data_IF_669240926007
#
_entry.id   IF_669240926007
#
_cell.length_a   1.000
_cell.length_b   1.000
_cell.length_c   1.000
_cell.angle_alpha   90.00
_cell.angle_beta   90.00
_cell.angle_gamma   90.00
#
_symmetry.space_group_name_H-M   'P 1'
#
loop_
_entity.id
_entity.type
_entity.pdbx_description
1 polymer ?
#
# COMPACT_ATOMS: atom_id res chain seq x y z
N UNK A 1 3.03 10.64 -7.85
CA UNK A 1 2.85 10.37 -9.17
C UNK A 1 1.85 11.42 -9.81
N UNK A 2 2.03 11.63 -11.11
CA UNK A 2 1.21 12.89 -11.45
C UNK A 2 0.40 12.40 -13.02
N UNK A 3 -0.72 12.37 -13.24
CA UNK A 3 -0.95 11.79 -14.75
C UNK A 3 -0.35 12.66 -15.69
N UNK A 4 0.38 11.91 -16.99
CA UNK A 4 0.39 12.73 -17.90
C UNK A 4 -0.22 13.36 -19.01
N UNK A 5 -1.60 13.00 -18.75
CA UNK A 5 -2.90 13.21 -19.55
C UNK A 5 -3.10 14.75 -19.06
N UNK A 6 -3.11 15.23 -17.72
CA UNK A 6 -3.84 15.97 -17.15
C UNK A 6 -5.48 16.06 -16.91
N UNK A 7 -6.20 15.05 -18.09
CA UNK A 7 -7.64 15.03 -18.10
C UNK A 7 -8.04 13.34 -18.01
N UNK A 8 -9.08 13.44 -17.92
CA UNK A 8 -9.63 11.99 -17.44
C UNK A 8 -9.79 11.21 -16.24
N UNK A 9 -9.85 10.13 -16.29
CA UNK A 9 -10.00 9.98 -15.02
C UNK A 9 -8.85 9.63 -13.92
N UNK A 10 -7.80 9.35 -14.42
CA UNK A 10 -6.36 9.35 -13.33
C UNK A 10 -6.25 10.61 -12.98
N UNK A 11 -6.53 11.80 -14.14
CA UNK A 11 -6.15 13.10 -13.38
C UNK A 11 -6.54 14.12 -12.25
N UNK A 12 -7.95 12.94 -11.99
CA UNK A 12 -9.14 13.64 -10.89
C UNK A 12 -8.09 13.22 -9.69
N UNK A 13 -7.27 12.45 -9.44
CA UNK A 13 -6.83 12.20 -8.34
C UNK A 13 -5.67 13.56 -8.20
N UNK A 14 -4.78 13.70 -9.17
CA UNK A 14 -4.38 14.69 -9.22
C UNK A 14 -4.58 15.87 -9.23
N UNK A 15 -5.76 16.08 -9.46
CA UNK A 15 -6.59 17.53 -9.36
C UNK A 15 -7.31 17.74 -8.09
N UNK A 16 -7.36 16.59 -6.85
CA UNK A 16 -8.52 16.16 -6.00
C UNK A 16 -9.21 16.24 -5.84
N UNK A 17 -10.19 16.35 -7.66
CA UNK A 17 -11.44 16.18 -7.76
C UNK A 17 -11.98 14.73 -8.23
N UNK A 18 -11.84 13.91 -7.66
CA UNK A 18 -12.53 12.89 -7.52
C UNK A 18 -13.86 12.60 -7.61
N UNK A 19 -14.85 12.37 -8.69
CA UNK A 19 -15.77 12.14 -8.79
C UNK A 19 -16.55 10.59 -8.82
N UNK A 20 -17.61 10.76 -8.31
CA UNK A 20 -18.54 9.40 -7.83
C UNK A 20 -18.52 8.26 -9.24
N UNK A 21 -18.71 9.22 -10.33
CA UNK A 21 -18.66 9.26 -12.12
C UNK A 21 -17.55 8.14 -12.14
N UNK A 22 -16.13 8.28 -11.69
CA UNK A 22 -14.92 7.34 -11.61
C UNK A 22 -15.31 6.71 -11.87
N UNK A 23 -14.51 5.45 -13.42
CA UNK A 23 -14.61 4.12 -13.07
C UNK A 23 -13.46 3.48 -12.67
N UNK A 24 -12.29 4.29 -12.38
CA UNK A 24 -11.05 3.91 -11.19
C UNK A 24 -11.70 3.12 -10.28
N UNK A 25 -12.08 4.17 -9.34
CA UNK A 25 -12.44 3.76 -8.13
C UNK A 25 -14.00 2.57 -8.26
N UNK A 26 -14.50 2.82 -9.12
CA UNK A 26 -15.62 2.05 -9.31
C UNK A 26 -15.12 0.24 -9.24
N UNK A 27 -13.88 -0.01 -9.90
CA UNK A 27 -13.20 -0.99 -10.46
C UNK A 27 -12.68 -1.47 -9.41
N UNK A 28 -11.82 -0.80 -8.32
CA UNK A 28 -11.20 -0.68 -7.14
C UNK A 28 -12.06 -1.38 -6.55
N UNK A 29 -13.92 -0.71 -6.05
CA UNK A 29 -14.35 -1.16 -5.02
C UNK A 29 -15.19 -2.37 -5.31
N UNK A 30 -15.47 -2.69 -6.90
CA UNK A 30 -16.00 -4.05 -6.99
C UNK A 30 -14.80 -4.93 -7.17
N UNK A 31 -13.97 -4.88 -7.40
CA UNK A 31 -12.52 -5.76 -6.81
C UNK A 31 -12.31 -6.27 -5.95
N UNK A 32 -12.43 -5.26 -4.62
CA UNK A 32 -12.34 -5.57 -3.29
C UNK A 32 -13.07 -6.57 -2.81
N UNK A 33 -14.40 -6.08 -3.26
CA UNK A 33 -15.86 -6.84 -2.54
C UNK A 33 -15.90 -8.02 -3.30
N UNK A 34 -15.58 -8.40 -4.80
CA UNK A 34 -15.23 -9.89 -4.98
C UNK A 34 -14.24 -10.62 -4.30
N UNK A 35 -13.31 -10.21 -3.86
CA UNK A 35 -12.46 -10.73 -3.20
C UNK A 35 -13.15 -11.22 -1.79
N UNK A 36 -13.69 -10.20 -1.01
CA UNK A 36 -14.06 -10.45 0.05
C UNK A 36 -15.25 -11.45 -0.18
N UNK A 37 -16.13 -11.33 -1.17
CA UNK A 37 -16.93 -12.31 -1.55
C UNK A 37 -16.00 -14.03 -1.28
N UNK A 38 -15.02 -14.15 -2.49
CA UNK A 38 -14.55 -15.43 -2.45
C UNK A 38 -13.44 -15.75 -1.00
N UNK A 39 -13.02 -14.88 -0.46
CA UNK A 39 -13.16 -15.41 1.39
C UNK A 39 -13.88 -15.55 2.00
N UNK A 40 -15.10 -15.11 2.32
CA UNK A 40 -16.24 -15.42 2.69
C UNK A 40 -16.79 -16.89 1.93
N UNK A 41 -16.18 -16.87 0.77
CA UNK A 41 -16.94 -18.49 0.35
C UNK A 41 -15.70 -19.89 0.40
N UNK A 42 -14.67 -19.35 1.02
CA UNK A 42 -13.55 -20.35 1.13
C UNK A 42 -14.04 -20.63 2.84
N UNK A 43 -14.29 -19.42 3.70
CA UNK A 43 -14.72 -19.33 4.98
C UNK A 43 -15.86 -20.26 5.59
N UNK A 44 -16.93 -20.06 4.18
CA UNK A 44 -18.57 -21.14 4.79
C UNK A 44 -18.18 -22.23 4.63
N UNK A 45 -16.77 -22.93 3.78
CA UNK A 45 -17.04 -24.01 3.08
C UNK A 45 -15.59 -24.62 3.73
N UNK A 46 -15.34 -24.32 4.64
CA UNK A 46 -13.81 -25.08 5.78
C UNK A 46 -13.72 -26.32 5.93
N UNK A 47 -15.47 -26.65 5.97
CA UNK A 47 -15.59 -28.20 5.92
C UNK A 47 -15.36 -29.02 5.20
N UNK A 48 -14.92 -28.92 4.08
CA UNK A 48 -14.51 -30.19 3.02
C UNK A 48 -12.90 -29.91 2.82
N UNK A 49 -12.12 -29.22 3.97
CA UNK A 49 -10.74 -29.08 3.98
C UNK A 49 -10.46 -30.38 4.93
N UNK A 50 -9.07 -30.76 5.15
CA UNK A 50 -8.47 -31.94 5.93
C UNK A 50 -8.48 -30.90 7.15
N UNK A 51 -8.96 -31.91 8.03
CA UNK A 51 -8.11 -31.12 9.56
C UNK A 51 -7.13 -30.55 9.83
N UNK A 52 -5.87 -31.26 8.98
CA UNK A 52 -4.58 -30.53 9.14
C UNK A 52 -4.28 -29.30 8.31
N UNK A 53 -5.13 -28.66 7.48
CA UNK A 53 -4.87 -28.09 6.49
C UNK A 53 -5.98 -26.56 6.39
N UNK A 54 -7.29 -27.24 8.00
CA UNK A 54 -8.32 -26.30 8.07
C UNK A 54 -7.91 -24.70 8.28
N UNK A 55 -6.94 -24.73 9.71
CA UNK A 55 -6.37 -23.49 10.16
C UNK A 55 -5.66 -22.53 9.74
N UNK A 56 -5.02 -23.37 8.94
CA UNK A 56 -3.76 -22.38 7.53
C UNK A 56 -4.82 -22.09 6.28
N UNK A 57 -5.74 -22.58 5.96
CA UNK A 57 -6.81 -22.32 4.86
C UNK A 57 -7.62 -21.08 5.70
N UNK A 58 -8.18 -21.08 7.18
CA UNK A 58 -9.03 -20.14 7.31
C UNK A 58 -7.77 -18.68 7.56
N UNK A 59 -6.88 -19.43 8.18
CA UNK A 59 -5.77 -18.25 8.41
C UNK A 59 -5.66 -17.17 7.73
N UNK A 60 -5.55 -18.35 6.03
CA UNK A 60 -4.52 -17.30 4.58
C UNK A 60 -6.50 -16.10 3.73
N UNK A 61 -7.68 -16.92 4.43
CA UNK A 61 -8.43 -16.39 3.97
C UNK A 61 -8.97 -15.44 4.78
N UNK A 62 -8.54 -15.24 6.01
CA UNK A 62 -9.11 -13.64 7.03
C UNK A 62 -7.84 -12.98 6.78
N UNK A 63 -7.29 -13.68 6.74
CA UNK A 63 -5.60 -12.87 6.49
C UNK A 63 -6.08 -11.83 5.14
N UNK A 64 -6.62 -12.53 4.15
CA UNK A 64 -6.69 -11.20 2.55
C UNK A 64 -7.92 -10.51 2.77
N UNK A 65 -8.95 -11.09 3.77
CA UNK A 65 -10.36 -10.29 4.10
C UNK A 65 -9.85 -9.01 4.75
N UNK A 66 -9.26 -9.38 5.95
CA UNK A 66 -8.68 -8.24 6.69
C UNK A 66 -7.73 -7.38 5.82
N UNK A 67 -7.11 -7.66 5.52
CA UNK A 67 -5.71 -6.66 4.16
C UNK A 67 -7.36 -6.32 3.17
N UNK A 68 -7.88 -6.42 2.27
CA UNK A 68 -8.76 -5.85 1.55
C UNK A 68 -9.90 -4.55 2.85
N UNK A 69 -10.30 -5.08 3.47
CA UNK A 69 -11.28 -4.41 4.47
C UNK A 69 -10.04 -3.40 4.94
N UNK A 70 -8.78 -3.72 5.69
CA UNK A 70 -8.03 -2.29 6.24
C UNK A 70 -7.54 -0.90 4.76
N UNK A 71 -7.53 -1.69 3.52
CA UNK A 71 -7.85 -0.50 2.53
C UNK A 71 -9.38 0.25 2.03
N UNK A 72 -10.05 -0.71 2.33
CA UNK A 72 -11.66 0.02 2.15
C UNK A 72 -11.77 0.71 2.88
N UNK A 73 -11.83 0.55 4.38
CA UNK A 73 -11.94 1.72 5.61
C UNK A 73 -11.31 2.89 5.62
N UNK A 74 -10.20 2.37 5.05
CA UNK A 74 -8.99 3.99 5.08
C UNK A 74 -9.30 4.90 4.23
N UNK A 75 -9.70 4.39 2.76
CA UNK A 75 -10.20 5.09 1.39
C UNK A 75 -11.67 5.41 1.13
N UNK A 76 -12.54 4.69 2.03
CA UNK A 76 -14.17 5.27 2.15
C UNK A 76 -14.97 5.05 3.47
N UNK A 77 -14.38 5.10 4.75
CA UNK A 77 -14.64 5.29 5.82
C UNK A 77 -15.73 4.20 6.59
N UNK A 78 -17.05 5.02 6.67
CA UNK A 78 -17.96 3.66 7.09
C UNK A 78 -18.34 3.21 5.59
N UNK A 79 -18.03 1.57 5.71
CA UNK A 79 -18.81 0.71 4.20
C UNK A 79 -19.48 -0.54 4.66
N UNK A 80 -20.18 -1.28 3.65
CA UNK A 80 -20.86 -2.55 4.15
C UNK A 80 -19.67 -3.72 4.36
N UNK A 81 -20.31 -3.84 5.57
CA UNK A 81 -19.56 -4.96 6.28
C UNK A 81 -19.97 -6.48 6.26
N UNK A 82 -19.54 -7.41 5.29
CA UNK A 82 -19.78 -8.39 5.14
C UNK A 82 -18.77 -9.75 5.10
N UNK A 83 -19.17 -10.42 6.44
CA UNK A 83 -18.25 -11.52 7.22
C UNK A 83 -18.87 -12.87 6.46
N UNK A 84 -19.63 -12.84 5.37
CA UNK A 84 -20.23 -14.29 5.41
C UNK A 84 -21.01 -14.37 3.57
N UNK A 85 -21.35 -15.39 3.27
CA UNK A 85 -21.33 -15.62 2.00
C UNK A 85 -23.20 -14.97 1.90
N UNK A 86 -23.60 -13.73 0.93
CA UNK A 86 -24.75 -13.08 1.13
C UNK A 86 -25.91 -13.56 -0.49
N UNK A 87 -27.07 -13.51 -0.29
CA UNK A 87 -28.13 -13.19 -1.78
C UNK A 87 -27.40 -12.07 -2.42
N UNK A 88 -27.77 -12.22 -3.76
CA UNK A 88 -27.50 -11.19 -4.59
C UNK A 88 -28.70 -10.30 -4.13
N UNK A 89 -30.49 -10.14 -3.40
CA UNK A 89 -31.12 -9.45 -3.22
C UNK A 89 -31.09 -9.03 -1.20
N UNK A 90 -29.54 -8.87 -0.58
CA UNK A 90 -29.85 -8.61 0.58
C UNK A 90 -29.26 -7.02 0.79
N UNK A 91 -30.05 -6.20 1.32
CA UNK A 91 -29.86 -5.63 1.82
C UNK A 91 -28.41 -5.12 2.56
N UNK A 92 -28.12 -5.77 3.14
CA UNK A 92 -26.79 -6.01 3.94
C UNK A 92 -25.72 -5.32 3.18
N UNK A 93 -25.63 -5.93 1.38
CA UNK A 93 -24.52 -5.71 0.72
C UNK A 93 -24.27 -3.81 0.37
N UNK A 94 -25.40 -2.95 1.09
CA UNK A 94 -25.37 -1.64 1.18
C UNK A 94 -25.74 -1.17 2.06
N UNK A 95 -25.38 -1.62 3.46
CA UNK A 95 -25.84 -0.94 4.60
C UNK A 95 -24.05 -0.46 4.81
N UNK A 96 -23.99 0.55 5.34
CA UNK A 96 -22.73 1.05 5.68
C UNK A 96 -22.31 0.71 7.41
N UNK A 97 -21.86 0.01 7.72
CA UNK A 97 -21.38 -0.10 9.10
C UNK A 97 -20.38 0.51 9.96
N UNK A 98 -20.29 1.30 10.66
CA UNK A 98 -19.88 2.39 11.73
C UNK A 98 -17.70 1.40 11.50
N UNK A 99 -17.13 2.62 11.21
CA UNK A 99 -15.19 2.64 11.01
C UNK A 99 -15.25 1.26 12.51
N UNK A 100 -15.48 1.67 12.82
CA UNK A 100 -15.18 1.07 14.71
C UNK A 100 -15.37 -0.44 14.78
N UNK A 101 -16.82 -1.03 13.70
CA UNK A 101 -17.47 -2.10 13.60
C UNK A 101 -16.57 -3.38 12.25
N UNK A 102 -15.97 -2.23 11.43
CA UNK A 102 -14.96 -2.68 10.34
C UNK A 102 -13.57 -3.19 10.98
N UNK A 103 -13.24 -2.31 12.11
CA UNK A 103 -12.09 -2.65 12.87
C UNK A 103 -12.09 -3.40 13.44
N UNK A 104 -13.04 -3.88 14.04
CA UNK A 104 -13.24 -5.27 14.96
C UNK A 104 -13.25 -6.13 14.19
N UNK A 105 -13.86 -6.50 13.09
CA UNK A 105 -13.68 -7.72 12.06
C UNK A 105 -12.00 -7.88 11.65
N UNK A 106 -11.56 -6.86 11.21
CA UNK A 106 -10.03 -6.65 10.56
C UNK A 106 -9.11 -7.26 11.84
N UNK A 107 -9.22 -6.81 13.00
CA UNK A 107 -8.58 -7.26 14.23
C UNK A 107 -8.91 -8.49 14.55
N UNK A 108 -10.17 -8.83 14.29
CA UNK A 108 -10.64 -10.52 15.03
C UNK A 108 -10.16 -11.41 13.61
N UNK A 109 -10.01 -11.23 12.23
CA UNK A 109 -9.61 -11.74 11.62
C UNK A 109 -7.91 -12.35 11.72
N UNK A 110 -7.22 -11.09 11.70
CA UNK A 110 -5.88 -11.49 11.98
C UNK A 110 -5.11 -11.57 12.52
N UNK A 111 -6.35 -11.82 14.31
CA UNK A 111 -5.42 -12.86 15.50
C UNK A 111 -5.69 -14.07 15.03
N UNK A 112 -7.04 -14.57 14.60
CA UNK A 112 -6.90 -15.70 13.96
C UNK A 112 -5.91 -16.27 12.82
N UNK A 113 -5.65 -15.32 11.92
CA UNK A 113 -4.39 -15.80 10.78
C UNK A 113 -3.50 -15.67 11.74
N UNK A 114 -2.63 -15.21 12.82
CA UNK A 114 -1.56 -15.24 13.40
C UNK A 114 -2.06 -16.37 14.40
N UNK A 115 -2.84 -17.27 14.70
CA UNK A 115 -3.29 -18.24 15.45
C UNK A 115 -3.03 -19.42 14.51
N UNK A 116 -3.48 -19.53 13.05
CA UNK A 116 -3.44 -20.17 12.22
C UNK A 116 -2.14 -20.19 10.99
N UNK A 117 -2.04 -19.60 11.62
CA UNK A 117 -0.45 -19.66 9.89
C UNK A 117 1.06 -19.63 10.52
N UNK A 118 1.80 -20.31 9.61
CA UNK A 118 2.95 -20.35 10.56
C UNK A 118 4.01 -19.56 9.18
N UNK A 119 5.27 -19.61 9.72
CA UNK A 119 5.93 -19.10 8.34
C UNK A 119 7.12 -19.71 7.43
N UNK A 120 6.23 -21.42 6.94
CA UNK A 120 6.61 -21.81 6.30
C UNK A 120 5.96 -21.98 4.48
N UNK A 121 5.31 -20.70 4.52
CA UNK A 121 5.45 -20.06 3.38
C UNK A 121 6.03 -19.05 2.40
N UNK A 122 6.26 -19.74 0.88
CA UNK A 122 6.86 -18.32 0.49
C UNK A 122 6.11 -16.98 0.63
N UNK A 123 7.07 -16.00 0.08
CA UNK A 123 6.24 -14.22 0.45
C UNK A 123 4.88 -14.01 -0.20
N UNK A 124 4.41 -14.84 -1.49
CA UNK A 124 3.57 -14.45 -2.28
C UNK A 124 1.76 -15.58 -1.63
N UNK A 125 2.46 -15.55 -0.11
CA UNK A 125 1.53 -16.44 0.51
C UNK A 125 1.30 -15.90 1.59
N UNK A 126 0.15 -15.59 2.81
CA UNK A 126 0.23 -15.00 3.78
C UNK A 126 0.73 -16.40 5.02
N UNK A 127 1.40 -15.50 5.53
CA UNK A 127 2.71 -16.16 6.95
C UNK A 127 1.91 -15.55 8.23
N UNK A 128 2.24 -15.73 8.96
CA UNK A 128 2.19 -15.39 10.55
C UNK A 128 2.96 -14.48 10.71
N UNK A 129 4.29 -13.96 10.24
CA UNK A 129 5.13 -12.46 10.11
C UNK A 129 4.11 -11.51 9.61
N UNK A 130 3.60 -12.48 7.83
CA UNK A 130 2.46 -11.27 7.34
C UNK A 130 1.94 -10.85 8.43
N UNK A 131 0.53 -11.54 9.03
CA UNK A 131 -0.46 -11.20 9.72
C UNK A 131 0.00 -10.25 11.01
N UNK A 132 0.88 -10.45 11.34
CA UNK A 132 1.47 -9.64 13.02
C UNK A 132 1.96 -8.41 12.06
N UNK A 133 2.64 -8.51 11.21
CA UNK A 133 3.27 -6.79 10.75
C UNK A 133 1.54 -6.40 9.86
N UNK A 134 1.08 -6.95 9.26
CA UNK A 134 -0.11 -6.39 8.99
C UNK A 134 -1.45 -5.84 10.13
N UNK A 135 -1.51 -6.61 11.10
CA UNK A 135 -1.98 -6.40 12.53
C UNK A 135 -1.28 -5.33 13.11
N UNK A 136 0.26 -5.04 13.18
CA UNK A 136 0.87 -4.12 13.70
C UNK A 136 0.14 -2.66 12.78
N UNK A 137 0.26 -3.09 12.12
CA UNK A 137 -0.04 -1.14 10.94
C UNK A 137 -1.21 -1.20 11.29
N UNK A 138 -2.23 -2.10 11.62
CA UNK A 138 -3.39 -2.19 11.97
C UNK A 138 -3.75 -1.33 13.24
N UNK A 139 -2.94 -1.42 14.46
CA UNK A 139 -2.92 -1.13 15.68
C UNK A 139 -2.63 0.77 15.84
N UNK A 140 -1.62 0.50 15.01
CA UNK A 140 -0.67 1.64 14.70
C UNK A 140 -1.66 2.44 14.37
N UNK A 141 -2.66 2.66 13.17
CA UNK A 141 -3.99 3.23 12.68
C UNK A 141 -4.87 3.78 14.11
N UNK A 142 -5.30 2.66 14.83
CA UNK A 142 -5.82 2.82 15.76
C UNK A 142 -4.88 3.74 17.21
N UNK A 143 -3.96 3.83 17.16
CA UNK A 143 -3.40 4.52 18.26
C UNK A 143 -3.27 3.45 19.41
N UNK A 144 -3.03 2.22 19.17
CA UNK A 144 -2.68 0.80 20.07
C UNK A 144 -1.12 0.63 20.08
N UNK A 145 -0.28 1.80 20.00
CA UNK A 145 0.86 1.86 20.02
C UNK A 145 1.73 0.76 20.71
N UNK A 146 1.12 0.40 22.20
CA UNK A 146 1.93 -0.78 22.52
C UNK A 146 1.64 -2.51 21.99
N UNK A 147 0.58 -3.02 21.61
CA UNK A 147 -0.02 -3.85 21.06
C UNK A 147 0.64 -3.79 19.34
N UNK A 148 1.11 -2.62 19.02
CA UNK A 148 1.66 -2.44 17.81
C UNK A 148 3.14 -3.27 17.95
N UNK A 149 3.82 -2.06 18.97
CA UNK A 149 5.32 -2.21 19.26
C UNK A 149 5.65 -3.50 19.69
N UNK A 150 4.64 -4.48 20.55
CA UNK A 150 4.81 -6.26 20.49
C UNK A 150 5.24 -6.95 19.12
N UNK A 151 3.91 -7.05 17.88
CA UNK A 151 3.90 -7.29 17.64
C UNK A 151 5.05 -7.32 16.31
N UNK A 152 5.39 -6.18 16.44
CA UNK A 152 6.75 -5.61 15.47
C UNK A 152 7.86 -6.34 15.75
N UNK A 153 8.39 -6.08 17.23
CA UNK A 153 9.35 -7.08 17.82
C UNK A 153 9.53 -8.05 17.18
N UNK A 154 8.07 -9.08 17.66
CA UNK A 154 8.22 -10.34 16.65
C UNK A 154 8.52 -10.21 15.55
N UNK A 155 8.08 -10.10 14.76
CA UNK A 155 8.10 -9.92 13.55
C UNK A 155 9.81 -9.93 13.06
N UNK A 156 10.47 -8.83 13.97
CA UNK A 156 11.60 -8.17 13.53
C UNK A 156 13.01 -9.40 14.33
N UNK A 157 12.39 -10.32 15.05
CA UNK A 157 12.73 -11.43 15.43
C UNK A 157 12.92 -12.94 14.19
N UNK A 158 12.08 -13.21 13.31
CA UNK A 158 11.38 -14.04 12.24
C UNK A 158 12.99 -13.89 11.38
N UNK A 159 13.86 -13.45 11.56
CA UNK A 159 15.19 -13.56 10.48
C UNK A 159 14.91 -12.60 9.01
N UNK A 160 13.92 -12.01 8.78
CA UNK A 160 13.82 -11.00 8.03
C UNK A 160 15.24 -9.94 8.47
N UNK A 161 15.32 -9.19 6.88
CA UNK A 161 16.75 -7.95 7.01
C UNK A 161 16.79 -7.03 5.70
N UNK A 162 17.13 -5.99 6.48
CA UNK A 162 17.23 -5.04 4.96
C UNK A 162 18.52 -5.85 4.20
N UNK A 163 18.08 -5.59 2.74
CA UNK A 163 18.76 -6.15 1.53
C UNK A 163 20.01 -4.66 1.28
N UNK A 164 21.22 -5.17 1.27
CA UNK A 164 22.55 -4.18 0.91
C UNK A 164 22.14 -3.47 0.05
N UNK A 165 21.55 -3.81 -1.04
CA UNK A 165 21.38 -2.94 -2.42
C UNK A 165 19.94 -2.80 -2.11
N UNK A 166 19.54 -1.28 -1.98
CA UNK A 166 18.28 -0.86 -2.19
C UNK A 166 17.57 -1.84 -3.44
N UNK A 167 18.56 -1.44 -4.87
CA UNK A 167 17.79 -2.43 -5.86
C UNK A 167 17.14 -3.69 -5.48
N UNK A 168 18.18 -4.58 -5.18
CA UNK A 168 17.87 -6.00 -4.94
C UNK A 168 16.52 -6.18 -4.13
N UNK A 169 15.54 -5.07 -3.24
CA UNK A 169 14.25 -5.31 -3.21
C UNK A 169 13.52 -5.42 -3.47
N UNK A 170 13.21 -4.48 -4.80
CA UNK A 170 12.69 -4.94 -6.05
C UNK A 170 12.63 -5.53 -7.11
N UNK A 171 14.43 -6.10 -7.57
CA UNK A 171 14.01 -6.70 -8.61
C UNK A 171 14.78 -8.12 -8.20
N UNK A 172 14.98 -8.67 -6.90
CA UNK A 172 15.81 -10.01 -6.81
C UNK A 172 14.55 -10.75 -5.90
N UNK A 173 13.64 -11.61 -6.71
CA UNK A 173 12.63 -12.27 -5.47
C UNK A 173 13.03 -13.34 -4.62
N UNK A 174 14.28 -13.49 -4.22
CA UNK A 174 14.91 -14.20 -3.26
C UNK A 174 15.30 -13.60 -1.93
N UNK A 175 15.35 -12.21 -2.23
CA UNK A 175 15.51 -11.54 -1.03
C UNK A 175 14.60 -11.53 0.23
N UNK A 176 15.96 -11.04 1.52
CA UNK A 176 15.47 -11.33 2.61
C UNK A 176 14.26 -10.13 3.11
N UNK A 177 14.13 -9.67 2.64
CA UNK A 177 13.39 -7.80 3.43
C UNK A 177 12.13 -7.99 3.14
N UNK A 178 11.42 -8.57 1.71
CA UNK A 178 10.00 -9.03 1.36
C UNK A 178 9.53 -9.69 2.09
N UNK A 179 7.76 -8.98 3.46
CA UNK A 179 7.56 -10.35 4.29
C UNK A 179 6.16 -10.77 3.67
N UNK A 180 5.17 -9.48 2.69
CA UNK A 180 4.19 -10.51 1.65
C UNK A 180 4.26 -9.42 0.62
N UNK A 181 4.06 -10.24 -0.59
CA UNK A 181 3.81 -9.58 -1.92
C UNK A 181 2.87 -10.01 -2.22
N UNK A 182 1.92 -9.68 -3.50
CA UNK A 182 1.07 -9.91 -4.62
C UNK A 182 1.97 -10.82 -5.48
N UNK A 183 2.13 -11.68 -6.00
CA UNK A 183 2.97 -12.30 -6.66
C UNK A 183 2.80 -12.40 -7.83
N UNK A 184 3.25 -12.00 -9.16
CA UNK A 184 2.84 -12.19 -10.55
C UNK A 184 3.89 -12.98 -11.38
N UNK A 185 3.55 -13.43 -12.41
CA UNK A 185 4.60 -14.25 -13.57
C UNK A 185 4.52 -13.31 -15.30
N UNK A 186 5.36 -12.92 -15.31
CA UNK A 186 5.90 -12.04 -16.81
C UNK A 186 5.34 -13.47 -17.92
N UNK A 187 4.75 -12.69 -19.06
CA UNK A 187 4.52 -13.26 -20.37
C UNK A 187 2.97 -13.91 -20.32
N UNK A 188 2.07 -14.13 -18.83
CA UNK A 188 1.18 -14.91 -18.88
C UNK A 188 0.38 -14.04 -19.08
N UNK A 189 -0.83 -13.64 -19.58
CA UNK A 189 -2.03 -12.79 -19.70
C UNK A 189 -2.87 -12.81 -17.78
N UNK A 190 -2.81 -13.49 -17.56
CA UNK A 190 -3.76 -14.14 -16.19
C UNK A 190 -3.08 -14.02 -14.98
N UNK A 191 -1.82 -13.96 -15.18
CA UNK A 191 -0.60 -13.98 -13.94
C UNK A 191 0.61 -13.03 -13.78
N UNK A 192 0.08 -12.40 -14.89
CA UNK A 192 1.04 -10.85 -15.18
C UNK A 192 0.32 -9.43 -14.75
N UNK A 193 1.03 -8.70 -14.50
CA UNK A 193 0.83 -7.44 -13.95
C UNK A 193 1.34 -6.07 -15.21
N UNK A 194 0.16 -5.25 -15.19
CA UNK A 194 0.39 -3.94 -16.14
C UNK A 194 0.99 -2.37 -15.66
N UNK A 195 0.65 -2.68 -14.47
CA UNK A 195 1.49 -1.16 -13.52
C UNK A 195 2.86 -1.22 -13.74
N UNK A 196 3.91 -1.49 -14.08
CA UNK A 196 4.87 -1.70 -14.57
C UNK A 196 5.42 -0.57 -15.80
N UNK A 197 4.19 -0.61 -16.92
CA UNK A 197 3.93 -0.11 -18.21
C UNK A 197 3.70 1.52 -17.85
N UNK A 198 2.62 1.29 -16.82
CA UNK A 198 1.88 2.84 -16.58
C UNK A 198 2.74 4.26 -15.73
N UNK A 199 4.47 3.67 -15.67
CA UNK A 199 5.59 4.73 -15.43
C UNK A 199 6.11 4.65 -16.54
N UNK A 200 6.35 3.98 -17.37
CA UNK A 200 6.92 3.99 -18.63
C UNK A 200 6.37 5.04 -20.28
N UNK A 201 7.41 5.24 -20.77
CA UNK A 201 7.25 5.99 -22.34
C UNK A 201 7.07 5.11 -23.15
N UNK A 202 6.52 5.14 -24.26
CA UNK A 202 6.66 4.45 -25.67
C UNK A 202 6.62 2.71 -25.52
N UNK A 203 5.78 2.40 -24.59
CA UNK A 203 5.19 1.14 -24.36
C UNK A 203 4.23 0.99 -24.96
N UNK A 204 4.05 0.77 -25.85
CA UNK A 204 2.61 0.46 -27.06
C UNK A 204 1.91 1.92 -26.60
N UNK A 205 2.27 3.06 -26.09
CA UNK A 205 1.66 4.08 -25.61
C UNK A 205 2.61 5.19 -26.15
N UNK A 206 2.04 6.43 -26.95
CA UNK A 206 3.01 7.38 -27.14
C UNK A 206 3.32 8.23 -25.79
N UNK A 207 2.73 8.08 -24.81
CA UNK A 207 3.03 8.62 -23.49
C UNK A 207 2.45 7.45 -22.34
N UNK A 208 3.98 7.38 -21.35
CA UNK A 208 3.18 6.69 -20.23
C UNK A 208 1.97 7.24 -19.23
N UNK A 209 2.04 6.77 -18.56
CA UNK A 209 0.16 7.41 -17.26
C UNK A 209 0.55 7.99 -16.29
N UNK A 210 1.86 7.58 -15.64
CA UNK A 210 2.44 8.58 -14.82
C UNK A 210 4.05 8.68 -14.74
N UNK A 211 4.36 9.77 -13.97
CA UNK A 211 5.59 10.52 -13.44
C UNK A 211 6.13 11.09 -12.25
N UNK A 212 6.77 11.48 -12.16
CA UNK A 212 7.22 11.59 -10.52
C UNK A 212 7.05 13.31 -10.92
N UNK A 213 6.45 14.06 -9.55
CA UNK A 213 6.46 15.41 -9.69
C UNK A 213 7.51 16.33 -8.98
N UNK A 214 7.86 17.34 -9.80
CA UNK A 214 9.09 18.55 -9.00
C UNK A 214 9.16 17.95 -8.05
N UNK A 215 8.06 18.17 -7.18
CA UNK A 215 7.95 18.16 -5.65
C UNK A 215 8.64 16.64 -4.97
N UNK A 216 7.95 15.75 -5.52
CA UNK A 216 8.86 14.90 -5.09
C UNK A 216 10.52 14.13 -5.68
N UNK A 217 10.48 14.53 -6.99
CA UNK A 217 12.01 14.46 -7.08
C UNK A 217 13.06 15.35 -6.22
N UNK A 218 12.54 16.88 -6.16
CA UNK A 218 13.31 17.48 -5.47
C UNK A 218 13.37 17.20 -3.75
N UNK A 219 12.11 16.68 -3.60
CA UNK A 219 12.59 15.59 -1.84
C UNK A 219 13.54 14.48 -2.09
N UNK A 220 13.24 13.66 -2.74
CA UNK A 220 13.75 12.50 -3.24
C UNK A 220 15.21 12.84 -3.38
N UNK A 221 15.99 14.05 -4.41
CA UNK A 221 17.26 13.84 -4.74
C UNK A 221 17.97 15.14 -2.90
N UNK A 222 16.96 15.45 -2.42
CA UNK A 222 17.52 15.97 -0.57
C UNK A 222 17.46 14.93 0.13
N UNK A 223 16.70 14.09 0.15
CA UNK A 223 16.61 13.35 1.23
C UNK A 223 16.58 11.95 1.11
N UNK A 224 16.72 11.45 -0.42
CA UNK A 224 16.68 9.82 -0.56
C UNK A 224 18.25 8.74 -0.44
N UNK A 225 18.72 9.65 -0.60
CA UNK A 225 20.87 8.99 -0.68
C UNK A 225 20.57 7.94 -1.48
N UNK A 226 20.78 7.24 -1.24
CA UNK A 226 21.56 5.84 -2.67
C UNK A 226 20.22 5.13 -3.43
N UNK A 227 19.13 5.77 -2.70
CA UNK A 227 17.40 4.88 -2.91
C UNK A 227 16.72 6.10 -4.04
N UNK A 228 17.45 7.19 -4.21
CA UNK A 228 16.88 7.98 -4.88
C UNK A 228 17.15 7.73 -6.75
N UNK A 229 18.53 7.11 -7.06
CA UNK A 229 18.83 6.94 -8.28
C UNK A 229 17.85 5.31 -8.55
N UNK A 230 17.74 4.21 -7.49
CA UNK A 230 16.63 2.98 -8.08
C UNK A 230 15.36 3.50 -7.74
N UNK A 231 15.09 4.71 -7.12
CA UNK A 231 13.53 4.63 -7.26
C UNK A 231 13.28 6.06 -8.24
N UNK A 232 13.81 6.10 -8.93
CA UNK A 232 13.83 7.84 -9.80
C UNK A 232 14.70 7.64 -10.89
N UNK A 233 14.43 8.31 -12.10
CA UNK A 233 15.51 8.72 -13.39
C UNK A 233 15.12 9.74 -14.39
N UNK A 234 15.89 10.75 -14.71
CA UNK A 234 15.26 11.33 -16.32
C UNK A 234 14.69 9.93 -17.03
N UNK A 235 13.47 10.51 -18.16
CA UNK A 235 12.60 9.52 -18.59
C UNK A 235 13.92 9.24 -19.86
N UNK A 236 14.23 8.17 -20.45
CA UNK A 236 14.92 8.63 -21.46
C UNK A 236 14.31 8.77 -23.43
N UNK A 237 13.00 8.69 -23.29
CA UNK A 237 12.32 8.69 -24.05
C UNK A 237 11.75 10.47 -23.89
N UNK A 238 11.18 11.09 -22.44
CA UNK A 238 10.61 12.20 -22.05
C UNK A 238 11.84 12.99 -21.31
N UNK A 239 12.80 13.02 -22.03
CA UNK A 239 13.78 13.55 -21.02
C UNK A 239 13.86 15.03 -20.11
N UNK A 240 12.04 15.47 -20.36
CA UNK A 240 11.95 16.60 -19.43
C UNK A 240 10.90 15.76 -18.70
N UNK A 241 10.99 14.80 -18.15
CA UNK A 241 10.19 13.91 -17.26
C UNK A 241 11.06 13.16 -16.57
N UNK A 242 10.61 12.84 -15.11
CA UNK A 242 10.96 12.01 -13.86
C UNK A 242 10.43 10.68 -14.15
N UNK A 243 10.83 9.67 -14.58
CA UNK A 243 10.63 8.30 -14.69
C UNK A 243 10.47 7.21 -13.08
N UNK A 244 9.69 6.85 -12.91
CA UNK A 244 9.70 5.61 -12.04
C UNK A 244 10.23 4.50 -12.31
N UNK A 245 11.67 4.35 -11.51
CA UNK A 245 12.40 3.22 -12.04
C UNK A 245 12.30 1.67 -10.85
N UNK A 246 11.46 1.65 -9.64
CA UNK A 246 11.61 0.58 -8.83
C UNK A 246 10.50 -0.66 -9.29
N UNK A 247 9.79 -0.41 -10.41
CA UNK A 247 9.06 -1.30 -11.63
C UNK A 247 9.57 -1.31 -12.64
N UNK A 248 10.67 -1.48 -12.90
CA UNK A 248 11.00 -1.67 -14.04
C UNK A 248 11.25 -2.85 -14.59
N UNK A 249 10.19 -3.76 -15.91
CA UNK A 249 9.90 -5.05 -15.89
C UNK A 249 11.79 -5.72 -16.20
N UNK A 250 12.57 -5.24 -16.65
CA UNK A 250 13.56 -5.82 -16.87
C UNK A 250 14.75 -6.11 -15.56
N UNK A 251 13.85 -5.37 -14.87
CA UNK A 251 15.30 -4.54 -13.05
C UNK A 251 15.67 -3.47 -13.27
N UNK A 252 16.47 -3.21 -12.62
CA UNK A 252 17.38 -1.69 -12.68
C UNK A 252 17.97 -1.35 -13.47
N UNK A 253 18.92 -2.22 -14.14
CA UNK A 253 19.70 -2.03 -15.21
C UNK A 253 19.30 -2.60 -16.37
N UNK A 254 17.84 -2.85 -16.51
CA UNK A 254 16.92 -3.25 -17.54
C UNK A 254 17.27 -2.38 -18.88
N UNK A 255 17.15 -3.04 -19.84
CA UNK A 255 17.38 -2.47 -21.57
C UNK A 255 18.52 -0.98 -21.16
N UNK A 256 19.88 -1.49 -21.47
CA UNK A 256 20.42 -0.34 -21.19
C UNK A 256 20.12 0.81 -21.70
N UNK A 257 19.50 0.98 -22.74
CA UNK A 257 18.37 2.39 -23.17
C UNK A 257 17.30 2.60 -22.79
N UNK A 258 16.85 1.96 -21.74
CA UNK A 258 15.57 2.33 -21.03
C UNK A 258 14.24 2.44 -22.15
N UNK A 259 14.29 1.70 -23.27
CA UNK A 259 13.30 2.20 -24.24
C UNK A 259 12.92 0.51 -24.90
N UNK A 260 13.94 -0.13 -24.83
CA UNK A 260 13.45 -1.78 -24.98
C UNK A 260 13.37 -2.56 -24.12
N UNK A 261 12.40 -3.07 -24.03
CA UNK A 261 12.37 -4.33 -22.77
C UNK A 261 12.35 -5.70 -23.81
N UNK A 262 12.85 -6.87 -23.05
CA UNK A 262 12.67 -8.32 -23.68
C UNK A 262 11.25 -8.71 -23.52
N UNK A 263 10.70 -8.09 -23.16
CA UNK A 263 8.65 -8.57 -23.24
C UNK A 263 8.11 -7.64 -22.92
N UNK A 264 6.69 -7.97 -23.63
CA UNK A 264 6.03 -6.68 -23.50
C UNK A 264 5.77 -6.40 -21.81
N UNK A 265 5.89 -5.01 -21.61
CA UNK A 265 5.85 -4.19 -20.37
C UNK A 265 4.52 -4.29 -19.84
N UNK A 266 3.45 -4.17 -20.61
CA UNK A 266 2.14 -4.95 -20.10
C UNK A 266 1.69 -5.86 -19.66
N UNK A 267 2.78 -7.13 -19.40
CA UNK A 267 2.51 -8.38 -19.23
C UNK A 267 4.23 -8.77 -18.48
N UNK A 268 4.31 -7.76 -17.07
CA UNK A 268 5.53 -7.70 -16.26
C UNK A 268 5.58 -8.43 -15.13
N UNK A 269 6.34 -9.09 -14.54
CA UNK A 269 6.20 -10.00 -13.67
C UNK A 269 6.85 -9.78 -12.32
N UNK A 270 6.90 -7.77 -12.04
CA UNK A 270 7.31 -7.80 -10.95
C UNK A 270 6.25 -7.99 -9.80
N UNK A 271 6.75 -8.08 -8.65
CA UNK A 271 5.53 -8.36 -7.21
C UNK A 271 5.09 -7.06 -6.87
N UNK A 272 4.42 -7.17 -6.15
CA UNK A 272 2.98 -5.97 -5.53
C UNK A 272 3.70 -5.88 -4.34
N UNK A 273 4.77 -5.67 -3.48
CA UNK A 273 5.26 -5.42 -2.39
C UNK A 273 4.40 -4.96 -1.34
N UNK A 274 3.64 -5.64 -0.56
CA UNK A 274 2.88 -4.99 0.89
C UNK A 274 3.58 -4.60 2.06
N UNK A 275 4.27 -5.74 2.59
CA UNK A 275 5.20 -5.36 3.65
C UNK A 275 6.40 -5.86 3.15
N UNK A 276 7.56 -5.00 3.73
CA UNK A 276 8.73 -5.32 4.11
C UNK A 276 9.55 -4.68 5.27
N UNK A 277 11.03 -5.82 5.36
CA UNK A 277 11.34 -5.10 6.79
C UNK A 277 11.61 -3.62 6.94
N UNK A 278 12.06 -2.77 6.45
CA UNK A 278 12.06 -1.56 6.44
C UNK A 278 10.46 -0.80 6.92
N UNK A 279 9.52 -1.12 6.32
CA UNK A 279 8.22 -0.72 6.66
C UNK A 279 8.19 -1.04 8.77
N UNK A 280 8.57 -1.90 8.63
CA UNK A 280 8.19 -2.89 10.14
C UNK A 280 9.33 -2.06 11.01
N UNK A 281 10.60 -1.69 10.53
CA UNK A 281 11.74 -0.76 11.01
C UNK A 281 10.64 0.49 11.36
N UNK A 282 10.63 1.47 10.85
CA UNK A 282 9.89 2.59 10.43
C UNK A 282 8.41 2.59 11.41
N UNK A 283 8.26 1.80 11.35
CA UNK A 283 6.56 1.35 12.01
C UNK A 283 6.81 1.03 13.57
N UNK A 284 8.39 0.51 13.95
CA UNK A 284 8.43 0.34 15.58
C UNK A 284 9.07 1.33 15.89
N UNK A 285 9.54 2.27 14.95
CA UNK A 285 9.79 3.67 15.25
C UNK A 285 8.60 4.74 15.81
N UNK A 286 7.40 3.83 15.31
CA UNK A 286 6.65 5.11 14.96
C UNK A 286 5.73 4.57 16.70
N UNK A 287 5.91 3.38 16.74
CA UNK A 287 4.93 2.61 18.28
C UNK A 287 5.39 3.00 19.22
N UNK A 288 7.26 2.98 18.88
CA UNK A 288 8.03 3.70 20.52
C UNK A 288 7.56 5.12 21.11
N UNK A 289 7.80 6.04 20.01
CA UNK A 289 7.02 7.21 19.77
C UNK A 289 5.89 7.58 20.39
N UNK A 290 4.89 6.50 19.96
CA UNK A 290 3.84 6.62 20.19
C UNK A 290 2.95 8.05 19.65
N UNK A 291 1.98 8.54 21.50
CA UNK A 291 1.77 9.90 20.93
C UNK A 291 2.39 11.24 20.84
N UNK A 292 3.40 10.63 21.38
CA UNK A 292 4.71 12.15 21.70
C UNK A 292 5.00 12.49 20.06
N UNK A 293 5.79 13.85 20.40
CA UNK A 293 6.05 14.28 19.28
C UNK A 293 7.49 14.14 19.24
N UNK A 294 8.00 13.33 19.52
CA UNK A 294 9.48 12.83 19.48
C UNK A 294 10.06 11.83 20.49
N UNK A 295 10.83 10.92 19.71
CA UNK A 295 11.55 9.88 20.98
C UNK A 295 13.22 10.11 20.38
N UNK A 296 14.15 9.60 21.93
CA UNK A 296 15.10 9.50 21.82
C UNK A 296 15.47 8.23 22.06
N UNK A 297 14.77 7.17 22.55
CA UNK A 297 14.77 5.50 22.85
C UNK A 297 15.69 5.27 21.85
N UNK A 298 16.34 4.45 22.65
CA UNK A 298 17.53 3.65 21.73
C UNK A 298 16.87 2.81 20.86
N UNK A 299 16.14 1.75 21.19
CA UNK A 299 15.59 0.74 20.31
C UNK A 299 15.12 1.87 18.98
N UNK A 300 14.34 2.92 19.34
CA UNK A 300 13.49 3.37 18.09
C UNK A 300 14.48 4.05 17.16
N UNK A 301 16.06 4.79 17.62
CA UNK A 301 17.44 5.48 17.10
C UNK A 301 17.86 4.28 16.26
N UNK A 302 18.33 3.08 17.02
CA UNK A 302 18.39 2.33 16.35
C UNK A 302 17.83 1.03 14.91
N UNK A 303 16.21 1.09 14.87
CA UNK A 303 15.35 0.86 13.87
C UNK A 303 16.11 2.18 12.91
N UNK A 304 15.20 2.93 13.47
CA UNK A 304 15.71 4.53 12.08
C UNK A 304 16.92 4.37 11.51
N UNK A 305 18.32 4.34 12.21
CA UNK A 305 19.04 4.30 11.67
C UNK A 305 19.72 3.00 10.62
N UNK A 306 19.21 2.54 10.79
CA UNK A 306 19.19 0.85 10.00
C UNK A 306 19.02 1.02 8.75
N UNK A 307 18.01 1.65 8.68
CA UNK A 307 16.77 2.62 6.93
C UNK A 307 17.83 2.99 6.73
N UNK A 308 18.28 4.39 7.86
CA UNK A 308 19.23 5.62 6.77
C UNK A 308 20.81 4.94 6.50
N UNK A 309 21.26 4.16 7.21
CA UNK A 309 22.52 3.84 6.83
C UNK A 309 22.28 2.59 5.22
N UNK A 310 21.33 2.29 4.81
CA UNK A 310 21.03 1.06 4.35
C UNK A 310 21.18 2.07 3.03
N UNK A 311 20.44 3.44 3.17
CA UNK A 311 20.43 4.22 2.46
C UNK A 311 21.45 5.45 2.06
N UNK A 312 22.77 4.81 2.63
CA UNK A 312 24.11 5.67 2.29
C UNK A 312 23.86 6.99 3.33
N UNK A 313 22.69 7.29 3.87
CA UNK A 313 22.68 8.69 5.45
C UNK A 313 23.49 7.96 6.95
N UNK A 314 24.56 8.10 6.67
CA UNK A 314 25.55 7.34 7.59
C UNK A 314 25.52 8.76 8.71
N UNK A 315 24.83 9.82 8.88
CA UNK A 315 25.01 10.09 9.83
C UNK A 315 24.54 10.09 11.31
N UNK A 316 24.94 10.38 12.36
CA UNK A 316 24.18 9.45 13.17
C UNK A 316 22.81 10.37 14.10
N UNK A 317 21.94 9.65 14.16
CA UNK A 317 20.95 10.25 14.43
C UNK A 317 20.54 10.55 16.00
N UNK A 318 20.44 11.60 16.92
CA UNK A 318 20.17 11.39 18.17
C UNK A 318 18.23 11.52 18.88
N UNK A 319 17.96 12.34 18.27
CA UNK A 319 16.51 12.11 18.61
C UNK A 319 15.23 12.20 16.91
N UNK A 320 14.45 11.76 17.06
CA UNK A 320 13.59 12.00 15.96
C UNK A 320 12.02 11.93 15.99
N UNK A 321 12.19 13.40 15.21
CA UNK A 321 10.48 13.84 15.43
C UNK A 321 9.30 13.18 14.69
N UNK A 322 8.05 13.17 14.82
CA UNK A 322 7.32 12.86 13.40
C UNK A 322 7.47 13.08 12.53
N UNK A 323 7.83 14.52 12.34
CA UNK A 323 8.34 15.17 10.42
C UNK A 323 9.76 14.35 10.06
N UNK A 324 10.65 14.06 10.89
CA UNK A 324 11.66 13.01 10.52
C UNK A 324 11.06 11.84 9.84
N UNK A 325 10.61 11.18 11.01
CA UNK A 325 10.07 9.69 10.43
C UNK A 325 9.44 9.89 9.67
N UNK A 326 8.07 10.57 9.12
CA UNK A 326 7.22 11.03 8.27
C UNK A 326 7.76 11.37 6.72
N UNK A 327 8.95 11.67 6.90
CA UNK A 327 9.91 12.34 5.81
C UNK A 327 10.80 10.64 5.73
N UNK A 328 11.11 10.27 6.68
CA UNK A 328 11.99 8.94 5.90
C UNK A 328 11.25 8.38 5.78
N UNK A 329 9.64 7.76 5.88
CA UNK A 329 8.64 6.91 5.08
C UNK A 329 8.92 7.55 4.26
N UNK A 330 8.83 8.78 3.49
CA UNK A 330 8.57 9.65 1.94
C UNK A 330 9.38 8.74 1.12
N UNK A 331 10.67 9.30 1.89
CA UNK A 331 11.94 8.82 1.04
C UNK A 331 11.90 7.16 0.78
N UNK A 332 11.65 6.04 2.24
CA UNK A 332 12.16 4.48 1.92
C UNK A 332 10.81 3.97 1.07
N UNK A 333 9.59 4.27 1.05
CA UNK A 333 8.53 3.56 0.74
C UNK A 333 7.98 4.52 -0.74
N UNK A 334 8.55 5.39 -1.36
CA UNK A 334 8.48 6.12 -2.38
C UNK A 334 7.76 5.39 -3.52
N UNK A 335 6.42 5.77 -3.96
CA UNK A 335 6.19 4.96 -4.70
C UNK A 335 5.04 3.40 -4.70
N UNK A 336 5.34 3.41 -3.38
CA UNK A 336 4.73 2.24 -2.81
C UNK A 336 3.35 2.01 -2.25
N UNK A 337 2.12 3.23 -2.70
CA UNK A 337 0.83 3.54 -2.26
C UNK A 337 0.96 3.49 -0.48
N UNK A 338 1.68 4.18 0.43
CA UNK A 338 1.73 4.40 1.43
C UNK A 338 1.81 5.77 1.97
N UNK A 339 2.14 6.33 1.57
CA UNK A 339 2.16 7.86 1.29
C UNK A 339 0.43 8.73 1.89
N UNK A 340 -0.51 8.48 1.68
CA UNK A 340 -1.35 8.81 1.99
C UNK A 340 -2.28 8.24 3.14
N UNK A 341 -1.83 7.09 2.79
CA UNK A 341 -2.20 6.23 4.62
C UNK A 341 -1.31 7.04 5.99
N UNK A 342 0.35 6.98 5.28
CA UNK A 342 0.87 8.06 6.40
C UNK A 342 0.55 9.06 6.87
N UNK A 343 0.79 10.21 5.96
CA UNK A 343 -0.19 11.61 5.90
C UNK A 343 -1.32 11.54 6.93
N UNK A 344 -1.99 10.67 6.67
CA UNK A 344 -3.90 10.86 7.44
C UNK A 344 -3.23 9.80 9.09
N UNK A 345 -2.48 9.55 9.17
CA UNK A 345 -2.37 8.47 10.34
C UNK A 345 -1.39 9.35 11.07
N UNK A 346 -0.82 10.19 10.40
CA UNK A 346 0.42 11.53 11.37
C UNK A 346 -0.53 13.09 11.74
N UNK A 347 -1.97 12.61 11.14
CA UNK A 347 -3.00 14.25 11.27
C UNK A 347 -2.60 14.93 10.74
N UNK A 348 -1.32 14.87 8.79
CA UNK A 348 -1.08 16.06 8.32
C UNK A 348 -1.76 15.71 7.04
N UNK A 349 -2.91 15.09 6.85
CA UNK A 349 -3.77 15.08 5.83
C UNK A 349 -4.15 16.30 5.33
N UNK A 350 -4.49 17.03 6.02
CA UNK A 350 -4.94 18.44 6.13
C UNK A 350 -4.37 19.43 4.99
N UNK A 351 -3.30 19.75 6.16
CA UNK A 351 -2.08 20.25 5.81
C UNK A 351 -1.71 20.13 4.31
N UNK A 352 -0.82 18.75 4.40
CA UNK A 352 -0.11 18.22 2.92
C UNK A 352 -1.05 18.70 1.65
N UNK A 353 -2.39 18.24 1.95
CA UNK A 353 -3.10 17.97 0.61
C UNK A 353 -3.43 19.49 0.55
N UNK A 354 -3.87 19.94 1.31
CA UNK A 354 -4.74 21.23 1.59
C UNK A 354 -3.01 22.53 0.77
N UNK A 355 -1.91 22.15 0.89
CA UNK A 355 -0.89 22.95 0.36
C UNK A 355 -0.94 22.96 -0.80
N UNK A 356 -0.75 21.91 -1.14
CA UNK A 356 -0.91 20.98 -2.77
C UNK A 356 -1.94 21.37 -3.36
N UNK A 357 -3.22 21.78 -3.07
CA UNK A 357 -4.40 22.22 -3.48
C UNK A 357 -4.10 23.47 -4.00
N UNK A 358 -3.57 24.71 -2.89
CA UNK A 358 -3.58 25.79 -3.01
C UNK A 358 -2.01 25.67 -4.33
N UNK A 359 -1.13 25.06 -4.20
CA UNK A 359 0.07 24.74 -5.41
C UNK A 359 -0.99 25.08 -7.06
N UNK A 360 -1.59 23.75 -6.68
CA UNK A 360 -2.55 23.77 -8.42
C UNK A 360 -3.61 24.58 -8.85
N UNK A 361 -4.06 25.28 -7.62
CA UNK A 361 -5.55 25.91 -7.72
C UNK A 361 -6.56 24.91 -7.43
N UNK A 362 -6.35 23.90 -6.94
CA UNK A 362 -7.86 22.85 -6.64
C UNK A 362 -7.99 23.78 -5.41
N UNK A 363 -9.54 23.05 -5.51
CA UNK A 363 -10.33 23.42 -3.85
C UNK A 363 -10.20 21.91 -3.05
N UNK A 364 -9.91 21.73 -1.65
CA UNK A 364 -9.63 20.60 -1.22
C UNK A 364 -10.18 21.32 0.34
N UNK A 365 -10.94 20.09 0.90
CA UNK A 365 -11.98 19.82 2.20
C UNK A 365 -11.56 18.61 2.76
N UNK A 366 -11.25 18.50 4.06
CA UNK A 366 -11.94 17.86 4.84
C UNK A 366 -12.42 16.35 4.35
N UNK A 367 -13.82 16.13 3.37
CA UNK A 367 -13.93 15.42 2.91
C UNK A 367 -13.94 14.55 1.78
N UNK A 368 -12.84 15.48 1.48
CA UNK A 368 -12.03 14.87 -0.13
C UNK A 368 -10.81 13.83 0.39
N UNK A 369 -10.66 13.66 1.62
CA UNK A 369 -9.86 12.42 2.65
C UNK A 369 -9.93 11.33 2.39
N UNK A 370 -11.95 11.28 1.75
CA UNK A 370 -12.19 10.01 1.33
C UNK A 370 -12.80 10.29 0.17
N UNK A 371 -12.31 8.96 -0.30
CA UNK A 371 -12.96 8.46 -1.93
C UNK A 371 -14.68 8.58 -1.51
N UNK A 372 -15.19 9.39 -2.88
CA UNK A 372 -16.87 9.01 -2.79
C UNK A 372 -16.91 7.30 -3.32
N UNK A 373 -18.06 7.15 -2.96
CA UNK A 373 -18.48 5.90 -3.13
C UNK A 373 -19.13 6.28 -4.60
N UNK A 374 -18.63 4.71 -5.17
CA UNK A 374 -18.91 4.73 -6.97
C UNK A 374 -20.90 5.20 -7.33
N UNK A 375 -20.86 6.04 -8.02
CA UNK A 375 -22.11 6.24 -8.08
C UNK A 375 -23.34 5.00 -9.13
N UNK A 376 -22.55 4.00 -10.12
CA UNK A 376 -23.26 2.74 -10.33
C UNK A 376 -23.86 2.08 -8.81
N UNK A 377 -22.62 2.06 -7.77
CA UNK A 377 -23.23 1.04 -6.56
C UNK A 377 -24.02 2.00 -5.82
N UNK A 378 -24.05 2.53 -5.58
CA UNK A 378 -24.99 3.72 -5.24
C UNK A 378 -26.21 3.55 -5.95
N UNK A 379 -26.50 3.75 -7.33
CA UNK A 379 -27.72 3.26 -8.10
C UNK A 379 -28.62 1.72 -7.86
N UNK A 380 -27.33 0.95 -7.78
CA UNK A 380 -28.12 -0.54 -7.67
C UNK A 380 -28.53 -0.64 -6.32
N UNK A 381 -28.01 0.18 -5.59
CA UNK A 381 -28.53 0.14 -4.25
C UNK A 381 -30.14 0.89 -3.49
N UNK A 382 -30.38 1.09 -4.23
CA UNK A 382 -31.74 1.81 -4.51
C UNK A 382 -31.81 2.71 -3.25
N UNK A 383 -31.33 3.45 -2.70
CA UNK A 383 -31.24 4.56 -1.97
C UNK A 383 -30.64 3.65 -0.42
N UNK A 384 -30.00 2.43 -0.47
CA UNK A 384 -29.98 2.12 0.82
C UNK A 384 -27.81 1.78 0.99
N UNK A 385 -27.23 2.27 0.20
CA UNK A 385 -25.67 3.27 0.16
C UNK A 385 -25.71 4.52 0.05
N UNK A 386 -25.82 5.21 1.08
CA UNK A 386 -25.37 7.06 1.45
C UNK A 386 -23.60 6.85 0.62
N UNK A 387 -23.77 8.30 0.34
CA UNK A 387 -22.91 8.61 -0.24
C UNK A 387 -21.85 9.24 0.99
N UNK A 388 -20.45 9.58 0.58
CA UNK A 388 -19.84 10.35 1.71
C UNK A 388 -20.15 11.41 1.38
N UNK A 389 -19.88 12.49 2.72
CA UNK A 389 -20.24 14.06 2.42
C UNK A 389 -19.33 14.42 1.48
N UNK A 390 -19.52 15.28 0.82
CA UNK A 390 -18.87 16.45 -0.26
C UNK A 390 -18.91 15.92 -1.47
N UNK A 391 -20.10 14.39 -2.04
CA UNK A 391 -20.13 14.23 -3.33
C UNK A 391 -21.88 13.93 -3.67
#
# INVERSE_FOLDING_TARGET
TRSKSGEGEAAQFDNLAVEATNGLIADHYRSFYNVIFRANTVLQNLGVASESNKAKIEGEAKFIRAYVYFNLVRLYGAIPLLDNVIGVSDDASYIRRPVADVYDLIVSDLNSAVAGLDNTNGRNRATKAAAQGLLAKVHLTLGNYLDAQQLLEIVMSEGFALEPSFSDVFFNESNSEVIFAIGYASGLVQDSQNFSAEFLNGVGRTVGVNYVTDDAKAFMEANGGDRTVVSMRTDPIQPTQTQVTKFLPDGFDGGSDGKTFDFDARLAGNDWIVLRYADILLMHVEAIMGSSNETNATAALASFQQVRDRAGLTDAVTSITKDDLLAERRAELAFENQRLYDIMRFGKGIDILGTYAVAIGANFTSNDLLLPFPQIEIGLSKGLLEQNPGY
#
